data_IF_170433294061
#
_entry.id   IF_170433294061
#
_cell.length_a   1.000
_cell.length_b   1.000
_cell.length_c   1.000
_cell.angle_alpha   90.00
_cell.angle_beta   90.00
_cell.angle_gamma   90.00
#
_symmetry.space_group_name_H-M   'P 1'
#
loop_
_entity.id
_entity.type
_entity.pdbx_description
1 polymer ?
#
# COMPACT_ATOMS: atom_id res chain seq x y z
N UNK A 1 74.95 3.07 15.24
CA UNK A 1 73.76 3.56 15.40
C UNK A 1 73.04 4.47 14.60
N UNK A 2 72.14 4.52 14.15
CA UNK A 2 71.12 3.17 13.64
C UNK A 2 70.01 3.88 12.04
N UNK A 3 70.65 2.79 10.97
CA UNK A 3 70.05 2.78 9.64
C UNK A 3 68.31 2.56 9.78
N UNK A 4 67.92 3.73 9.58
CA UNK A 4 66.35 3.55 9.20
C UNK A 4 65.87 2.39 8.47
N UNK A 5 65.89 1.40 8.32
CA UNK A 5 65.05 1.36 7.37
C UNK A 5 63.38 1.53 7.13
N UNK A 6 63.04 2.09 6.00
CA UNK A 6 61.89 2.60 5.59
C UNK A 6 61.13 1.29 5.46
N UNK A 7 60.30 0.71 6.43
CA UNK A 7 59.60 -0.20 6.25
C UNK A 7 59.01 -0.91 4.95
N UNK A 8 59.26 -1.97 4.41
CA UNK A 8 58.83 -2.02 2.56
C UNK A 8 57.15 -2.34 2.96
N UNK A 9 56.17 -1.49 2.48
CA UNK A 9 54.88 -2.02 2.24
C UNK A 9 54.77 -2.86 1.45
N UNK A 10 54.16 -3.95 1.68
CA UNK A 10 54.34 -5.31 0.58
C UNK A 10 53.49 -4.57 -0.50
N UNK A 11 54.04 -5.31 -1.85
CA UNK A 11 53.85 -4.92 -2.62
C UNK A 11 52.63 -5.60 -3.49
N UNK A 12 51.86 -6.16 -2.18
CA UNK A 12 50.21 -6.43 -3.00
C UNK A 12 48.97 -5.82 -2.38
N UNK A 13 49.64 -4.27 -2.22
CA UNK A 13 48.16 -3.58 -2.20
C UNK A 13 48.05 -2.46 -3.37
N UNK A 14 49.35 -2.04 -4.32
CA UNK A 14 49.73 -1.49 -5.32
C UNK A 14 48.59 -1.93 -6.82
N UNK A 15 47.55 -3.26 -6.74
CA UNK A 15 47.01 -3.88 -7.85
C UNK A 15 45.67 -3.42 -7.46
N UNK A 16 44.99 -3.24 -6.40
CA UNK A 16 43.18 -2.73 -6.31
C UNK A 16 42.87 -1.34 -6.78
N UNK A 17 43.24 -1.20 -8.14
CA UNK A 17 42.26 -0.09 -8.43
C UNK A 17 41.02 -0.91 -7.89
N UNK A 18 40.47 0.53 -7.62
CA UNK A 18 39.01 0.53 -7.05
C UNK A 18 37.74 0.09 -8.18
N UNK A 19 37.53 -1.20 -8.49
CA UNK A 19 36.82 -1.31 -9.58
C UNK A 19 36.14 -0.66 -9.68
N UNK A 20 35.72 0.49 -11.04
CA UNK A 20 34.84 1.83 -11.13
C UNK A 20 33.74 1.21 -11.17
N UNK A 21 33.10 1.75 -9.58
CA UNK A 21 32.20 1.05 -9.76
C UNK A 21 30.93 1.55 -10.82
N UNK A 22 30.82 0.95 -11.35
CA UNK A 22 29.57 0.57 -12.84
C UNK A 22 28.13 1.68 -11.71
N UNK A 23 28.12 3.06 -12.10
CA UNK A 23 27.06 3.84 -11.46
C UNK A 23 25.70 3.10 -12.06
N UNK A 24 25.22 1.88 -11.20
CA UNK A 24 24.06 0.70 -11.86
C UNK A 24 23.29 1.80 -11.94
N UNK A 25 22.93 2.42 -13.47
CA UNK A 25 21.97 2.82 -14.13
C UNK A 25 20.59 2.27 -14.05
N UNK A 26 20.18 0.99 -13.55
CA UNK A 26 19.48 0.19 -13.37
C UNK A 26 18.10 0.61 -12.40
N UNK A 27 18.45 1.30 -11.03
CA UNK A 27 17.71 1.87 -10.20
C UNK A 27 16.84 2.95 -10.99
N UNK A 28 17.66 4.07 -11.47
CA UNK A 28 17.38 5.00 -11.98
C UNK A 28 16.49 4.37 -13.47
N UNK A 29 16.20 3.79 -14.20
CA UNK A 29 15.91 2.79 -15.34
C UNK A 29 14.63 2.47 -15.08
N UNK A 30 14.95 1.50 -13.69
CA UNK A 30 13.33 1.06 -12.99
C UNK A 30 12.44 1.85 -12.86
N UNK A 31 12.99 2.79 -11.97
CA UNK A 31 12.42 3.79 -11.61
C UNK A 31 11.42 4.63 -12.52
N UNK A 32 11.84 5.08 -13.56
CA UNK A 32 11.62 5.69 -14.78
C UNK A 32 10.71 5.14 -15.94
N UNK A 33 10.72 3.66 -15.75
CA UNK A 33 9.98 2.66 -16.61
C UNK A 33 8.59 2.88 -15.53
N UNK A 34 8.38 2.61 -14.35
CA UNK A 34 7.56 2.92 -13.18
C UNK A 34 6.69 3.70 -13.31
N UNK A 35 7.64 5.20 -13.64
CA UNK A 35 6.91 6.52 -13.71
C UNK A 35 6.15 6.58 -14.76
N UNK A 36 6.38 5.77 -15.81
CA UNK A 36 5.72 5.82 -17.39
C UNK A 36 4.70 5.05 -17.21
N UNK A 37 4.74 4.08 -16.76
CA UNK A 37 3.76 3.04 -16.50
C UNK A 37 2.30 3.37 -14.89
N UNK A 38 3.32 4.14 -14.48
CA UNK A 38 2.20 4.99 -13.46
C UNK A 38 1.45 6.21 -14.58
N UNK A 39 1.81 6.70 -15.22
CA UNK A 39 0.83 7.86 -16.21
C UNK A 39 0.29 7.13 -16.87
N UNK A 40 0.59 6.36 -17.65
CA UNK A 40 0.00 5.51 -18.57
C UNK A 40 -1.19 4.72 -18.02
N UNK A 41 -0.99 3.96 -16.91
CA UNK A 41 -2.10 3.38 -15.99
C UNK A 41 -3.27 4.71 -15.71
N UNK A 42 -3.21 5.50 -15.42
CA UNK A 42 -3.51 7.17 -14.44
C UNK A 42 -4.46 7.47 -16.10
N UNK A 43 -3.68 7.53 -16.64
CA UNK A 43 -4.37 8.04 -18.38
C UNK A 43 -5.36 7.01 -18.97
N UNK A 44 -5.28 5.79 -18.67
CA UNK A 44 -6.21 4.52 -18.91
C UNK A 44 -7.31 4.51 -18.03
N UNK A 45 -7.32 5.14 -17.15
CA UNK A 45 -8.09 5.09 -15.76
C UNK A 45 -9.18 6.24 -16.09
N UNK A 46 -8.23 7.45 -16.43
CA UNK A 46 -8.74 9.17 -16.90
C UNK A 46 -10.10 8.66 -18.19
N UNK A 47 -9.28 8.22 -19.12
CA UNK A 47 -9.80 8.08 -20.29
C UNK A 47 -11.00 6.72 -20.61
N UNK A 48 -11.12 6.61 -19.47
CA UNK A 48 -12.42 5.51 -19.35
C UNK A 48 -13.63 6.56 -18.55
N UNK A 49 -14.29 5.74 -17.38
CA UNK A 49 -15.14 5.84 -16.63
C UNK A 49 -14.67 6.57 -15.37
N UNK A 50 -12.92 6.53 -15.71
CA UNK A 50 -12.50 6.90 -13.95
C UNK A 50 -12.90 7.95 -12.89
N UNK A 51 -13.65 9.07 -14.03
CA UNK A 51 -14.41 10.28 -12.86
C UNK A 51 -15.73 10.86 -13.23
N UNK A 52 -16.24 9.51 -14.12
CA UNK A 52 -17.49 9.47 -13.89
C UNK A 52 -18.63 9.94 -12.46
N UNK A 53 -17.93 9.06 -11.44
CA UNK A 53 -18.06 8.85 -10.13
C UNK A 53 -18.35 10.55 -9.21
N UNK A 54 -17.51 11.88 -10.10
CA UNK A 54 -17.77 12.75 -9.23
C UNK A 54 -19.05 13.71 -9.82
N UNK A 55 -19.58 13.32 -11.22
CA UNK A 55 -20.45 14.11 -11.53
C UNK A 55 -21.83 14.14 -10.88
N UNK A 56 -21.82 13.14 -9.58
CA UNK A 56 -23.12 12.06 -9.20
C UNK A 56 -23.79 12.47 -7.69
N UNK A 57 -22.71 12.27 -7.41
CA UNK A 57 -22.80 12.51 -5.66
C UNK A 57 -21.46 12.79 -5.03
N UNK A 58 -21.52 14.70 -5.16
CA UNK A 58 -20.77 15.33 -4.20
C UNK A 58 -20.99 14.95 -2.39
N UNK A 59 -20.43 14.68 -1.66
CA UNK A 59 -20.68 14.94 -0.12
C UNK A 59 -20.91 16.74 0.29
N UNK A 60 -21.42 17.22 1.24
CA UNK A 60 -21.28 18.11 0.93
C UNK A 60 -20.64 18.31 2.49
N UNK A 61 -20.66 17.91 3.54
CA UNK A 61 -19.75 17.50 5.15
C UNK A 61 -18.27 18.22 4.82
N UNK A 62 -17.87 19.32 4.96
CA UNK A 62 -16.22 19.05 5.03
C UNK A 62 -15.14 18.05 5.72
N UNK A 63 -15.97 17.55 6.97
CA UNK A 63 -16.06 16.38 7.87
C UNK A 63 -14.94 14.97 6.98
N UNK A 64 -16.13 14.79 5.76
CA UNK A 64 -15.80 14.15 4.92
C UNK A 64 -14.37 13.92 4.16
N UNK A 65 -14.28 15.33 3.59
CA UNK A 65 -12.85 15.56 2.79
C UNK A 65 -11.47 15.30 3.97
N UNK A 66 -11.95 15.64 5.29
CA UNK A 66 -10.73 15.42 6.09
C UNK A 66 -10.44 13.94 6.54
N UNK A 67 -11.53 12.90 6.52
CA UNK A 67 -11.39 11.15 7.18
C UNK A 67 -10.88 10.81 6.14
N UNK A 68 -11.49 11.19 4.67
CA UNK A 68 -10.77 10.53 3.29
C UNK A 68 -9.32 11.04 2.78
N UNK A 69 -8.61 12.76 3.40
CA UNK A 69 -7.62 12.69 3.04
C UNK A 69 -6.50 11.94 4.01
N UNK A 70 -6.87 11.43 5.67
CA UNK A 70 -6.79 10.81 6.25
C UNK A 70 -6.39 9.48 6.15
N UNK A 71 -7.46 9.09 5.65
CA UNK A 71 -7.61 7.54 5.33
C UNK A 71 -6.26 7.31 3.89
N UNK A 72 -6.44 8.28 2.93
CA UNK A 72 -5.42 8.36 1.89
C UNK A 72 -3.86 8.08 2.65
N UNK A 73 -3.73 9.15 3.67
CA UNK A 73 -2.52 9.31 3.85
C UNK A 73 -2.39 8.16 5.11
N UNK A 74 -3.38 7.44 5.86
CA UNK A 74 -2.80 6.25 6.61
C UNK A 74 -1.97 5.14 5.96
N UNK A 75 -2.13 5.05 4.76
CA UNK A 75 -1.17 3.94 3.97
C UNK A 75 0.60 4.50 3.92
N UNK A 76 0.48 5.40 3.18
CA UNK A 76 1.41 5.90 2.89
C UNK A 76 2.51 6.52 4.36
N UNK A 77 1.76 6.76 5.37
CA UNK A 77 2.24 7.19 6.49
C UNK A 77 2.71 5.96 7.05
N UNK A 78 2.08 5.10 7.88
CA UNK A 78 2.18 4.13 8.35
C UNK A 78 3.44 2.87 7.93
N UNK A 79 3.39 3.02 6.32
CA UNK A 79 4.86 2.54 5.67
C UNK A 79 6.41 4.03 5.56
N UNK A 80 5.64 4.79 5.83
CA UNK A 80 6.33 5.86 6.39
C UNK A 80 7.40 5.94 7.82
N UNK A 81 6.47 5.73 8.59
CA UNK A 81 6.90 5.34 10.21
C UNK A 81 7.86 3.95 10.26
N UNK A 82 7.44 2.84 9.20
CA UNK A 82 8.12 1.51 9.46
C UNK A 82 9.50 1.80 8.46
N UNK A 83 9.47 2.53 7.29
CA UNK A 83 11.04 2.59 6.74
C UNK A 83 11.49 3.52 7.64
N UNK A 84 11.24 4.77 8.27
CA UNK A 84 12.07 5.70 9.17
C UNK A 84 12.76 4.86 10.45
N UNK A 85 12.09 3.95 11.11
CA UNK A 85 12.34 3.43 12.14
C UNK A 85 13.34 2.02 11.37
N UNK A 86 13.52 1.91 10.04
CA UNK A 86 13.97 0.42 9.62
C UNK A 86 15.34 1.34 8.98
N UNK A 87 15.23 2.17 8.11
CA UNK A 87 16.06 2.72 7.37
C UNK A 87 16.63 4.47 7.69
N UNK A 88 16.09 5.02 8.74
CA UNK A 88 15.82 6.50 8.74
C UNK A 88 15.31 7.19 7.81
N UNK A 89 14.59 7.09 7.21
CA UNK A 89 14.48 7.93 5.58
C UNK A 89 13.99 9.17 6.32
N UNK A 90 14.35 9.72 5.40
CA UNK A 90 14.36 11.53 5.19
C UNK A 90 13.06 11.52 4.86
N UNK A 91 12.26 13.13 5.55
CA UNK A 91 10.49 13.00 5.07
C UNK A 91 9.85 13.28 3.82
N UNK A 92 11.34 13.04 2.26
CA UNK A 92 11.56 13.19 0.95
C UNK A 92 10.69 12.13 0.86
N UNK A 93 11.03 10.86 1.81
CA UNK A 93 10.69 9.55 1.74
C UNK A 93 9.17 9.25 1.52
N UNK A 94 8.48 10.13 2.10
CA UNK A 94 7.22 9.90 2.00
C UNK A 94 6.55 10.37 0.52
N UNK A 95 7.13 10.69 0.03
CA UNK A 95 6.81 11.31 -1.47
C UNK A 95 7.30 9.75 -2.25
N UNK A 96 8.51 9.21 -2.09
CA UNK A 96 8.52 7.84 -2.61
C UNK A 96 7.33 6.40 -2.23
N UNK A 97 6.64 6.67 -0.76
CA UNK A 97 5.84 5.77 -0.28
C UNK A 97 4.45 6.18 -1.13
N UNK A 98 3.77 7.37 -1.51
CA UNK A 98 3.09 8.41 -2.08
C UNK A 98 3.27 7.49 -3.67
N UNK A 99 4.23 7.54 -4.05
CA UNK A 99 4.54 6.84 -5.38
C UNK A 99 4.29 5.35 -5.55
N UNK A 100 4.79 4.77 -4.03
CA UNK A 100 4.49 3.38 -3.92
C UNK A 100 3.54 2.72 -4.23
N UNK A 101 2.59 3.67 -3.15
CA UNK A 101 0.84 3.38 -3.40
C UNK A 101 0.80 3.54 -4.86
N UNK A 102 0.58 4.68 -5.26
CA UNK A 102 0.18 4.80 -6.86
C UNK A 102 0.19 3.71 -7.71
N UNK A 103 1.56 3.01 -7.42
CA UNK A 103 2.03 1.93 -8.57
C UNK A 103 1.58 1.05 -8.26
N UNK A 104 1.27 0.69 -7.00
CA UNK A 104 0.05 -0.27 -6.80
C UNK A 104 -0.96 -0.94 -6.87
N UNK A 105 -1.74 0.38 -7.24
CA UNK A 105 -2.82 0.90 -7.29
C UNK A 105 -3.13 0.82 -9.10
N UNK A 106 -2.50 1.67 -9.77
CA UNK A 106 -2.51 1.89 -11.50
C UNK A 106 -1.60 1.09 -12.36
N UNK A 107 -0.73 0.45 -11.96
CA UNK A 107 0.18 -0.21 -12.76
C UNK A 107 0.13 -1.80 -12.70
N UNK A 108 0.19 -2.53 -11.42
CA UNK A 108 0.16 -3.50 -10.86
C UNK A 108 0.15 -3.83 -9.39
N UNK A 109 -0.26 -5.06 -8.99
CA UNK A 109 0.01 -4.78 -7.41
C UNK A 109 1.37 -5.58 -7.15
N UNK A 110 1.89 -5.02 -6.25
CA UNK A 110 2.86 -5.07 -5.74
C UNK A 110 4.55 -4.57 -6.79
N UNK A 111 3.94 -3.68 -7.84
CA UNK A 111 4.81 -2.93 -8.26
C UNK A 111 5.67 -1.66 -7.64
N UNK A 112 4.62 -1.09 -6.91
CA UNK A 112 5.60 -0.14 -5.66
C UNK A 112 6.56 -0.57 -5.25
N UNK A 113 6.73 -1.84 -4.39
CA UNK A 113 8.02 -2.61 -4.01
C UNK A 113 8.51 -2.33 -4.82
N UNK A 114 8.75 -2.20 -5.95
CA UNK A 114 10.16 -2.75 -7.08
C UNK A 114 10.39 -1.03 -7.17
N UNK A 115 9.02 -0.22 -7.64
CA UNK A 115 9.48 1.40 -7.13
C UNK A 115 10.55 1.31 -5.96
N UNK A 116 10.17 1.26 -4.61
CA UNK A 116 10.59 1.52 -3.84
C UNK A 116 11.80 1.56 -3.22
N UNK A 117 12.41 -0.37 -3.70
CA UNK A 117 13.34 -0.82 -3.25
C UNK A 117 14.38 -0.30 -4.77
N UNK A 118 13.56 0.29 -5.71
CA UNK A 118 14.92 1.10 -6.81
C UNK A 118 15.17 2.35 -5.81
N UNK A 119 13.89 3.27 -5.54
CA UNK A 119 14.28 4.44 -4.51
C UNK A 119 14.87 4.41 -3.87
N UNK A 120 15.39 3.93 -2.97
CA UNK A 120 16.24 2.98 -1.69
C UNK A 120 17.35 2.97 -2.21
N UNK A 121 17.38 2.30 -3.23
CA UNK A 121 19.19 1.94 -3.44
C UNK A 121 20.20 3.15 -4.17
N UNK A 122 18.96 3.56 -4.98
CA UNK A 122 19.74 5.29 -5.31
C UNK A 122 19.76 5.92 -3.93
N UNK A 123 19.35 5.84 -3.26
CA UNK A 123 20.46 6.73 -2.41
C UNK A 123 20.67 6.01 -1.07
N UNK A 124 21.68 5.10 -1.63
CA UNK A 124 22.64 3.91 -1.09
C UNK A 124 23.58 4.28 -0.08
N UNK A 125 23.26 5.67 0.81
CA UNK A 125 23.64 5.72 2.21
C UNK A 125 23.00 4.85 2.89
N UNK A 126 21.31 4.78 2.86
CA UNK A 126 20.64 3.81 3.63
C UNK A 126 21.24 2.38 3.67
N UNK A 127 22.00 2.10 4.37
CA UNK A 127 22.16 0.77 5.58
C UNK A 127 22.09 -0.42 4.23
N UNK A 128 22.92 -1.34 4.52
CA UNK A 128 22.89 -3.18 4.07
C UNK A 128 21.79 -3.44 3.01
N UNK A 129 21.73 -3.90 2.04
CA UNK A 129 20.66 -4.69 1.44
C UNK A 129 19.12 -4.48 1.50
N UNK A 130 18.47 -3.08 0.97
CA UNK A 130 17.25 -2.78 1.46
C UNK A 130 16.43 -3.61 1.01
N UNK A 131 16.88 -4.89 0.21
CA UNK A 131 16.08 -5.95 -0.26
C UNK A 131 14.92 -6.82 0.62
N UNK A 132 16.20 -7.29 1.90
CA UNK A 132 15.55 -8.17 2.80
C UNK A 132 14.49 -7.33 3.96
N UNK A 133 14.60 -6.27 3.65
CA UNK A 133 13.39 -5.18 4.96
C UNK A 133 12.40 -4.96 4.12
N UNK A 134 12.31 -4.68 2.75
CA UNK A 134 11.40 -4.23 1.99
C UNK A 134 10.67 -5.68 1.51
N UNK A 135 11.27 -6.61 1.51
CA UNK A 135 10.80 -8.29 1.73
C UNK A 135 9.75 -8.63 2.43
N UNK A 136 10.65 -8.48 3.99
CA UNK A 136 10.16 -8.67 5.48
C UNK A 136 8.83 -8.09 5.27
N UNK A 137 8.99 -6.53 5.52
CA UNK A 137 7.25 -5.71 5.63
C UNK A 137 6.61 -5.79 4.71
N UNK A 138 6.67 -6.33 3.20
CA UNK A 138 5.55 -6.93 2.27
C UNK A 138 5.39 -8.13 2.81
N UNK A 139 5.70 -8.76 2.82
CA UNK A 139 4.95 -10.14 3.87
C UNK A 139 4.07 -10.19 5.06
N UNK A 140 4.86 -9.52 5.90
CA UNK A 140 4.17 -9.29 6.90
C UNK A 140 3.02 -8.25 6.83
N UNK A 141 2.74 -7.13 5.42
CA UNK A 141 1.67 -6.59 5.59
C UNK A 141 0.52 -7.67 5.09
N UNK A 142 1.17 -8.58 4.52
CA UNK A 142 0.00 -9.71 3.72
C UNK A 142 -0.56 -9.87 5.19
N UNK A 143 0.28 -10.54 5.92
CA UNK A 143 -0.30 -11.80 7.16
C UNK A 143 -1.20 -10.83 8.16
N UNK A 144 -0.69 -9.51 8.35
CA UNK A 144 -1.38 -8.18 9.22
C UNK A 144 -2.62 -8.44 8.69
N UNK A 145 -2.74 -7.98 7.38
CA UNK A 145 -3.77 -8.19 6.48
C UNK A 145 -4.22 -8.94 6.25
N UNK A 146 -4.29 -10.08 6.42
CA UNK A 146 -5.15 -11.41 6.33
C UNK A 146 -5.78 -11.54 8.23
N UNK A 147 -4.90 -11.07 9.40
CA UNK A 147 -4.94 -11.16 10.13
C UNK A 147 -6.29 -10.37 10.89
N UNK A 148 -6.19 -8.93 10.22
CA UNK A 148 -7.33 -7.74 10.63
C UNK A 148 -8.30 -8.28 10.00
N UNK A 149 -8.33 -9.07 8.20
CA UNK A 149 -9.65 -9.05 7.88
C UNK A 149 -10.74 -10.43 8.77
N UNK A 150 -9.88 -11.53 9.11
CA UNK A 150 -9.79 -12.11 10.02
C UNK A 150 -10.66 -11.87 11.47
N UNK A 151 -9.99 -11.12 12.05
CA UNK A 151 -10.59 -10.11 13.00
C UNK A 151 -12.04 -9.22 12.48
N UNK A 152 -11.94 -8.64 11.73
CA UNK A 152 -13.21 -7.83 11.04
C UNK A 152 -14.18 -9.08 10.84
N UNK A 153 -13.87 -9.87 9.90
CA UNK A 153 -14.76 -10.40 9.68
C UNK A 153 -15.37 -11.64 11.20
N UNK A 154 -15.00 -11.77 11.73
CA UNK A 154 -15.55 -12.09 13.35
C UNK A 154 -16.09 -11.09 14.31
N UNK A 155 -15.96 -9.98 13.91
CA UNK A 155 -16.43 -8.59 14.39
C UNK A 155 -18.17 -8.95 13.73
N UNK A 156 -17.74 -8.60 12.27
CA UNK A 156 -19.42 -8.46 11.70
C UNK A 156 -20.24 -9.74 11.96
N UNK A 157 -19.63 -10.74 12.10
CA UNK A 157 -20.24 -12.28 11.98
C UNK A 157 -21.82 -11.86 12.37
N UNK A 158 -22.09 -11.30 14.02
CA UNK A 158 -23.63 -11.10 14.48
C UNK A 158 -24.37 -10.31 13.41
N UNK A 159 -23.93 -9.02 12.87
CA UNK A 159 -24.69 -8.81 11.36
C UNK A 159 -24.81 -9.54 10.17
N UNK A 160 -23.66 -10.54 10.01
CA UNK A 160 -23.32 -11.33 8.41
C UNK A 160 -24.90 -11.98 8.58
N UNK A 161 -24.85 -12.72 9.97
CA UNK A 161 -26.24 -13.85 9.79
C UNK A 161 -27.42 -13.49 9.57
N UNK A 162 -27.30 -12.03 9.71
CA UNK A 162 -28.83 -11.62 9.73
C UNK A 162 -29.15 -11.09 8.00
N UNK A 163 -27.65 -10.71 7.60
CA UNK A 163 -28.23 -10.00 5.76
C UNK A 163 -27.40 -11.20 5.12
N UNK A 164 -26.78 -12.13 5.36
CA UNK A 164 -26.04 -13.34 4.38
C UNK A 164 -27.33 -14.34 4.16
N UNK A 165 -27.27 -14.67 2.92
CA UNK A 165 -27.99 -16.30 2.51
C UNK A 165 -26.83 -16.89 3.15
N UNK A 166 -27.61 -18.19 3.46
CA UNK A 166 -26.69 -19.46 3.69
C UNK A 166 -25.19 -19.45 2.66
N UNK A 167 -26.41 -19.55 1.52
CA UNK A 167 -24.88 -19.54 0.30
C UNK A 167 -23.67 -18.62 0.32
N UNK A 168 -24.17 -17.40 0.72
CA UNK A 168 -23.11 -16.45 1.11
C UNK A 168 -22.16 -16.51 1.87
N UNK A 169 -22.49 -16.90 3.28
CA UNK A 169 -22.13 -17.55 4.39
C UNK A 169 -21.05 -18.50 4.11
N UNK A 170 -21.41 -19.35 3.42
CA UNK A 170 -20.44 -20.45 2.80
C UNK A 170 -19.89 -19.98 2.24
N UNK A 171 -19.60 -18.99 1.05
CA UNK A 171 -18.66 -18.56 0.09
C UNK A 171 -17.85 -17.25 0.78
N UNK A 172 -18.28 -16.90 1.73
CA UNK A 172 -17.45 -15.69 2.72
C UNK A 172 -16.42 -16.99 3.59
N UNK A 173 -17.13 -17.68 4.19
CA UNK A 173 -16.20 -18.82 4.69
C UNK A 173 -15.20 -19.59 4.19
N UNK A 174 -15.63 -19.90 2.95
CA UNK A 174 -14.74 -20.68 1.61
C UNK A 174 -13.60 -19.65 1.21
N UNK A 175 -13.53 -18.37 1.08
CA UNK A 175 -13.01 -17.39 0.56
C UNK A 175 -11.79 -16.96 1.68
N UNK A 176 -12.18 -16.92 2.93
CA UNK A 176 -11.24 -16.36 4.45
C UNK A 176 -10.42 -17.75 4.46
N UNK A 177 -11.21 -19.01 4.47
CA UNK A 177 -10.30 -20.26 4.35
C UNK A 177 -9.51 -20.07 3.52
N UNK A 178 -9.30 -19.63 2.15
CA UNK A 178 -8.42 -19.96 0.84
C UNK A 178 -7.10 -18.66 0.82
N UNK A 179 -7.90 -17.52 1.33
CA UNK A 179 -7.03 -16.19 2.20
C UNK A 179 -5.95 -16.67 3.45
N UNK A 180 -6.50 -17.34 4.08
CA UNK A 180 -5.29 -18.03 5.28
C UNK A 180 -4.75 -19.02 4.93
N UNK A 181 -5.33 -19.48 4.06
CA UNK A 181 -4.74 -21.06 3.65
C UNK A 181 -2.92 -20.43 2.50
N UNK A 182 -3.62 -19.17 1.78
CA UNK A 182 -2.56 -18.30 1.09
C UNK A 182 -1.14 -17.97 1.87
N UNK A 183 -1.86 -17.64 3.56
CA UNK A 183 -0.63 -17.33 4.69
C UNK A 183 0.74 -18.36 5.69
N UNK A 184 -0.05 -19.46 5.41
CA UNK A 184 0.23 -20.30 5.87
C UNK A 184 2.02 -20.96 5.69
N UNK A 185 2.42 -20.94 4.39
CA UNK A 185 3.97 -21.20 4.16
C UNK A 185 4.58 -19.99 4.89
N UNK A 186 4.35 -18.85 4.90
CA UNK A 186 5.31 -17.63 5.10
C UNK A 186 5.17 -17.86 7.02
N UNK A 187 4.38 -18.75 7.61
CA UNK A 187 4.75 -18.26 9.36
C UNK A 187 5.00 -19.76 9.22
N UNK A 188 4.93 -20.86 8.65
CA UNK A 188 5.92 -22.27 8.87
C UNK A 188 7.26 -22.32 8.23
N UNK A 189 7.24 -21.29 7.62
CA UNK A 189 8.75 -21.34 6.88
C UNK A 189 9.55 -19.97 7.67
N UNK A 190 9.23 -19.27 8.62
CA UNK A 190 9.28 -17.86 9.18
C UNK A 190 10.77 -17.79 9.38
N UNK A 191 11.52 -18.65 9.95
CA UNK A 191 13.13 -18.92 10.10
C UNK A 191 14.05 -18.96 9.12
N UNK A 192 13.08 -19.05 7.81
CA UNK A 192 14.33 -19.24 6.82
C UNK A 192 13.54 -18.17 5.82
N UNK A 193 12.25 -17.34 6.07
CA UNK A 193 11.96 -16.41 5.47
C UNK A 193 12.22 -14.87 5.55
N UNK A 194 12.07 -14.76 7.06
CA UNK A 194 12.45 -13.63 7.57
C UNK A 194 13.81 -12.96 7.26
N UNK A 195 14.76 -11.69 7.11
CA UNK A 195 15.96 -11.29 7.78
C UNK A 195 15.82 -10.84 8.75
N UNK A 196 14.61 -9.75 9.09
CA UNK A 196 14.98 -8.95 10.76
C UNK A 196 15.25 -9.89 11.62
N UNK A 197 15.25 -8.93 12.38
CA UNK A 197 15.51 -9.62 14.05
C UNK A 197 13.76 -9.83 14.99
N UNK A 198 13.67 -10.31 15.39
CA UNK A 198 12.23 -10.75 16.02
C UNK A 198 11.39 -9.45 16.57
N UNK A 199 12.56 -8.73 17.28
CA UNK A 199 11.79 -7.25 18.04
C UNK A 199 11.49 -6.18 16.88
N UNK A 200 11.92 -6.57 15.82
CA UNK A 200 11.80 -5.55 14.54
C UNK A 200 10.31 -6.10 14.01
N UNK A 201 10.32 -7.29 13.81
CA UNK A 201 9.20 -8.05 13.08
C UNK A 201 7.98 -7.82 13.55
N UNK A 202 7.54 -8.19 15.39
CA UNK A 202 7.07 -7.51 16.05
C UNK A 202 6.03 -6.40 16.19
N UNK A 203 7.65 -5.46 16.36
CA UNK A 203 7.24 -4.10 15.80
C UNK A 203 6.58 -3.22 14.24
N UNK A 204 6.93 -3.84 13.69
CA UNK A 204 6.73 -3.94 12.13
C UNK A 204 4.53 -4.50 11.73
N UNK A 205 4.70 -5.50 12.19
CA UNK A 205 3.40 -6.60 12.28
C UNK A 205 2.81 -5.68 13.14
N UNK A 206 2.66 -4.77 14.03
CA UNK A 206 2.08 -4.10 15.12
C UNK A 206 1.47 -2.59 14.47
N UNK A 207 2.57 -2.17 13.60
CA UNK A 207 2.53 -1.16 13.14
C UNK A 207 1.28 -1.21 12.02
N UNK A 208 2.02 -2.29 10.91
CA UNK A 208 0.74 -2.68 10.15
C UNK A 208 -0.88 -2.84 10.53
N UNK A 209 -1.08 -3.49 11.17
CA UNK A 209 -2.28 -3.88 12.45
C UNK A 209 -2.82 -2.47 12.85
N UNK A 210 -2.31 -1.99 13.56
CA UNK A 210 -2.91 -0.35 13.36
C UNK A 210 -3.21 0.72 12.39
N UNK A 211 -2.26 0.84 11.40
CA UNK A 211 -2.26 0.94 10.26
C UNK A 211 -4.12 0.75 9.54
N UNK A 212 -3.85 -0.59 9.42
CA UNK A 212 -5.40 -1.58 8.94
C UNK A 212 -6.49 -0.77 9.45
N UNK A 213 -6.14 -1.05 11.14
CA UNK A 213 -7.46 -0.34 12.12
C UNK A 213 -8.09 0.98 11.71
N UNK A 214 -6.68 1.54 11.74
CA UNK A 214 -6.71 3.17 12.00
C UNK A 214 -7.32 3.77 9.97
N UNK A 215 -7.83 2.89 9.04
CA UNK A 215 -7.91 2.89 8.00
C UNK A 215 -9.19 2.28 7.83
N UNK A 216 -9.81 0.92 8.33
CA UNK A 216 -10.95 1.03 8.89
C UNK A 216 -12.08 1.50 9.55
N UNK A 217 -11.20 2.53 10.32
CA UNK A 217 -12.49 3.29 10.96
C UNK A 217 -12.29 4.45 10.23
N UNK A 218 -11.21 5.22 9.70
CA UNK A 218 -11.36 6.06 8.66
C UNK A 218 -12.04 5.84 7.77
N UNK A 219 -12.43 4.63 6.93
CA UNK A 219 -13.41 4.82 5.88
C UNK A 219 -15.00 4.77 5.92
N UNK A 220 -15.12 4.24 7.64
CA UNK A 220 -16.50 3.83 8.13
C UNK A 220 -16.87 5.64 8.28
N UNK A 221 -15.80 5.90 8.85
CA UNK A 221 -15.79 7.67 9.37
C UNK A 221 -16.26 8.41 8.19
N UNK A 222 -15.68 8.32 7.08
CA UNK A 222 -15.64 9.02 5.68
C UNK A 222 -17.06 8.51 5.04
N UNK A 223 -17.82 7.54 4.50
CA UNK A 223 -18.78 7.20 4.16
C UNK A 223 -20.45 7.59 5.72
N UNK A 224 -19.92 7.55 7.10
CA UNK A 224 -21.04 8.06 7.92
C UNK A 224 -21.14 9.56 7.25
N UNK A 225 -19.94 10.21 7.22
CA UNK A 225 -20.38 11.82 7.18
C UNK A 225 -20.74 12.10 5.42
N UNK A 226 -20.78 10.91 4.28
CA UNK A 226 -21.48 11.04 3.22
C UNK A 226 -23.00 10.37 3.52
N UNK A 227 -23.26 9.52 4.19
CA UNK A 227 -24.31 8.90 4.45
C UNK A 227 -24.83 8.81 5.98
N UNK A 228 -25.36 9.80 6.42
CA UNK A 228 -25.63 9.69 8.10
C UNK A 228 -26.74 8.45 8.83
N UNK A 229 -27.41 8.74 7.97
CA UNK A 229 -28.71 7.39 7.94
C UNK A 229 -28.05 5.98 7.90
N UNK A 230 -27.23 5.95 7.76
CA UNK A 230 -26.92 4.09 7.35
C UNK A 230 -25.86 3.82 8.48
N UNK A 231 -26.34 2.92 9.50
CA UNK A 231 -25.83 2.42 10.92
C UNK A 231 -24.47 2.28 10.67
N UNK A 232 -24.14 2.42 11.41
CA UNK A 232 -22.20 2.23 12.49
C UNK A 232 -22.23 0.59 12.06
N UNK A 233 -22.86 -0.57 12.03
CA UNK A 233 -22.49 -1.70 12.10
C UNK A 233 -22.49 -2.20 10.46
N UNK A 234 -23.24 -1.45 10.20
CA UNK A 234 -23.39 -1.47 8.39
C UNK A 234 -21.80 -1.14 7.93
N UNK A 235 -21.25 0.18 7.92
CA UNK A 235 -20.50 0.86 7.88
C UNK A 235 -18.83 -0.59 8.57
N UNK A 236 -19.32 -0.83 9.29
CA UNK A 236 -17.73 -2.01 9.95
C UNK A 236 -18.36 -3.43 9.15
N UNK A 237 -19.10 -3.69 8.88
CA UNK A 237 -19.67 -4.92 8.46
C UNK A 237 -19.32 -4.82 6.43
N UNK A 238 -19.62 -3.72 5.53
CA UNK A 238 -18.87 -3.04 4.20
C UNK A 238 -17.46 -3.17 4.59
N UNK A 239 -16.52 -2.54 5.75
CA UNK A 239 -15.31 -2.36 5.99
C UNK A 239 -14.36 -3.70 6.03
N UNK A 240 -15.27 -5.24 6.64
CA UNK A 240 -15.12 -6.18 6.15
C UNK A 240 -14.62 -6.43 5.18
N UNK A 241 -16.14 -6.61 4.62
CA UNK A 241 -16.16 -7.06 3.26
C UNK A 241 -15.12 -6.33 1.80
N UNK A 242 -14.47 -5.32 2.15
CA UNK A 242 -13.91 -4.37 1.46
C UNK A 242 -12.45 -5.25 1.64
N UNK A 243 -12.01 -5.15 3.03
CA UNK A 243 -11.07 -6.30 3.43
C UNK A 243 -10.45 -7.48 2.95
N UNK A 244 -12.29 -8.26 3.36
CA UNK A 244 -12.08 -9.74 2.32
C UNK A 244 -11.81 -9.85 0.82
N UNK A 245 -12.46 -8.98 -0.09
CA UNK A 245 -11.98 -8.49 -1.43
C UNK A 245 -10.93 -8.45 -1.77
N UNK A 246 -10.46 -7.23 -0.89
CA UNK A 246 -8.98 -7.29 -1.17
C UNK A 246 -7.61 -8.11 -1.02
N UNK A 247 -8.10 -9.49 -0.58
CA UNK A 247 -7.22 -10.72 -0.44
C UNK A 247 -7.59 -11.42 -1.16
N UNK A 248 -8.47 -11.27 -2.04
CA UNK A 248 -8.80 -12.33 -2.86
C UNK A 248 -7.77 -12.24 -4.36
N UNK A 249 -6.82 -13.43 -4.78
CA UNK A 249 -5.99 -13.89 -5.24
C UNK A 249 -6.60 -13.39 -6.93
N UNK A 250 -5.88 -13.11 -7.96
CA UNK A 250 -6.04 -12.98 -8.84
C UNK A 250 -7.80 -11.95 -9.54
N UNK A 251 -8.19 -11.53 -8.66
CA UNK A 251 -9.36 -10.73 -9.01
C UNK A 251 -8.70 -9.12 -9.77
N UNK A 252 -8.95 -9.18 -11.25
CA UNK A 252 -9.05 -7.85 -11.69
C UNK A 252 -10.42 -6.56 -10.68
N UNK A 253 -9.71 -5.55 -10.82
CA UNK A 253 -11.06 -4.00 -10.38
C UNK A 253 -11.24 -4.84 -9.15
N UNK A 254 -10.42 -4.74 -7.70
CA UNK A 254 -11.42 -4.96 -6.75
C UNK A 254 -12.08 -4.21 -5.91
N UNK A 255 -12.01 -2.98 -6.53
CA UNK A 255 -13.40 -1.85 -5.76
C UNK A 255 -14.60 -1.95 -6.82
N UNK A 256 -14.52 -2.61 -7.98
CA UNK A 256 -15.71 -3.09 -8.70
C UNK A 256 -16.05 -4.20 -8.20
N UNK A 257 -15.73 -5.20 -7.23
CA UNK A 257 -15.98 -6.42 -7.11
C UNK A 257 -16.59 -6.17 -6.02
N UNK A 258 -15.85 -5.00 -4.81
CA UNK A 258 -16.57 -4.64 -3.57
C UNK A 258 -17.57 -3.63 -3.98
N UNK A 259 -18.08 -3.00 -4.88
CA UNK A 259 -18.99 -2.46 -5.55
C UNK A 259 -20.28 -2.58 -5.79
N UNK A 260 -20.22 -4.07 -6.27
CA UNK A 260 -21.21 -5.29 -6.94
C UNK A 260 -21.58 -5.82 -5.51
N UNK A 261 -20.77 -6.52 -4.77
CA UNK A 261 -21.07 -7.46 -3.22
C UNK A 261 -21.57 -5.90 -2.42
N UNK A 262 -21.59 -4.41 -2.33
CA UNK A 262 -22.52 -3.72 -1.96
C UNK A 262 -23.64 -3.86 -2.49
N UNK A 263 -23.71 -3.47 -3.72
CA UNK A 263 -25.16 -3.76 -4.56
C UNK A 263 -26.41 -4.97 -3.98
N UNK A 264 -25.67 -5.96 -4.34
CA UNK A 264 -26.19 -7.04 -3.98
C UNK A 264 -26.84 -7.16 -2.54
N UNK A 265 -25.70 -6.86 -1.61
CA UNK A 265 -25.90 -7.17 -0.20
C UNK A 265 -26.96 -5.88 0.61
N UNK A 266 -27.21 -4.72 -0.22
CA UNK A 266 -27.69 -3.76 0.83
C UNK A 266 -29.01 -3.11 -0.39
N UNK A 267 -29.13 -3.88 -1.39
CA UNK A 267 -30.69 -3.38 -2.31
C UNK A 267 -30.21 -2.28 -2.50
N UNK A 268 -30.31 -1.78 -3.94
CA UNK A 268 -30.78 -0.75 -4.82
C UNK A 268 -30.48 0.58 -3.86
N UNK A 269 -29.82 0.67 -2.68
CA UNK A 269 -29.10 2.33 -2.52
C UNK A 269 -28.42 2.93 -3.25
N UNK A 270 -28.91 3.36 -4.13
CA UNK A 270 -28.53 4.22 -5.29
C UNK A 270 -27.26 5.19 -4.46
N UNK A 271 -27.55 5.42 -3.41
CA UNK A 271 -26.66 6.94 -2.90
C UNK A 271 -25.24 5.69 -2.77
N UNK A 272 -25.18 4.57 -1.75
CA UNK A 272 -23.95 3.86 -1.55
C UNK A 272 -23.35 3.80 -2.51
N UNK A 273 -23.83 2.89 -3.91
CA UNK A 273 -23.30 2.80 -4.96
C UNK A 273 -22.78 4.13 -5.83
N UNK A 274 -23.30 5.04 -5.40
CA UNK A 274 -22.62 6.68 -6.15
C UNK A 274 -21.57 6.76 -5.26
N UNK A 275 -21.54 6.50 -3.43
CA UNK A 275 -20.63 6.98 -2.70
C UNK A 275 -19.75 6.08 -3.34
N UNK A 276 -19.62 5.11 -3.23
CA UNK A 276 -18.46 4.11 -3.46
C UNK A 276 -17.56 4.55 -4.94
N UNK A 277 -18.48 4.76 -5.95
CA UNK A 277 -18.03 5.26 -7.40
C UNK A 277 -17.55 6.31 -7.13
N UNK A 278 -17.97 7.64 -6.44
CA UNK A 278 -17.14 8.88 -5.85
C UNK A 278 -15.70 8.93 -5.31
N UNK A 279 -15.75 8.03 -3.80
CA UNK A 279 -14.58 7.54 -3.36
C UNK A 279 -13.61 7.20 -4.61
N UNK A 280 -13.74 6.31 -5.16
CA UNK A 280 -12.59 5.81 -6.25
C UNK A 280 -12.43 6.73 -7.07
N UNK A 281 -13.37 7.47 -7.60
CA UNK A 281 -13.09 9.07 -8.38
C UNK A 281 -12.42 9.55 -7.97
N UNK A 282 -12.52 10.00 -6.67
CA UNK A 282 -11.77 10.92 -5.73
C UNK A 282 -10.56 10.43 -5.95
N UNK A 283 -10.34 9.60 -5.53
CA UNK A 283 -8.92 8.76 -5.31
C UNK A 283 -8.56 8.34 -6.55
N UNK A 284 -8.47 8.28 -7.80
CA UNK A 284 -8.30 8.45 -8.65
C UNK A 284 -7.36 10.18 -8.84
N UNK A 285 -8.26 11.17 -8.93
CA UNK A 285 -8.19 12.15 -9.16
C UNK A 285 -6.98 12.63 -8.23
N UNK A 286 -7.02 12.49 -6.84
CA UNK A 286 -5.81 13.08 -6.01
C UNK A 286 -4.23 11.86 -6.31
N UNK A 287 -4.64 10.61 -6.99
CA UNK A 287 -3.07 10.35 -7.62
C UNK A 287 -2.92 11.02 -9.05
N UNK A 288 -3.83 11.35 -10.24
CA UNK A 288 -3.69 12.72 -10.98
C UNK A 288 -2.92 14.15 -10.69
N UNK A 289 -3.33 14.45 -9.39
CA UNK A 289 -2.92 15.55 -8.76
C UNK A 289 -1.54 15.45 -8.03
N UNK A 290 -1.61 14.19 -7.23
CA UNK A 290 -0.21 13.99 -6.89
C UNK A 290 0.93 13.73 -8.55
N UNK A 291 0.91 12.91 -9.30
CA UNK A 291 2.08 12.94 -9.64
C UNK A 291 1.94 13.92 -10.79
N UNK A 292 1.08 14.64 -10.82
CA UNK A 292 1.22 16.14 -12.20
C UNK A 292 2.03 17.03 -10.90
N UNK A 293 1.62 16.97 -9.61
CA UNK A 293 2.93 17.85 -8.67
C UNK A 293 3.84 17.76 -8.59
N UNK A 294 4.50 16.15 -8.42
CA UNK A 294 5.58 15.55 -8.34
C UNK A 294 6.23 15.25 -9.42
N UNK A 295 6.10 15.37 -10.79
CA UNK A 295 6.23 16.02 -12.27
C UNK A 295 6.83 17.34 -12.44
N UNK A 296 6.21 18.01 -12.39
CA UNK A 296 6.35 19.83 -12.04
C UNK A 296 7.39 20.08 -11.17
N UNK A 297 7.25 19.37 -10.22
CA UNK A 297 8.33 19.68 -9.03
C UNK A 297 9.80 18.91 -9.79
N UNK A 298 9.71 17.84 -10.02
CA UNK A 298 11.09 17.41 -10.52
C UNK A 298 11.59 17.72 -12.03
N UNK A 299 11.04 18.69 -12.77
CA UNK A 299 11.14 19.58 -13.69
C UNK A 299 11.79 21.37 -13.02
N UNK A 300 11.10 21.76 -12.49
CA UNK A 300 11.73 22.92 -11.86
C UNK A 300 13.13 22.81 -11.24
N UNK A 301 13.26 21.63 -10.46
CA UNK A 301 14.28 21.05 -9.66
C UNK A 301 15.58 20.60 -10.35
N UNK A 302 15.54 20.25 -12.04
CA UNK A 302 16.52 20.00 -12.79
C UNK A 302 16.67 21.03 -13.47
N UNK A 303 16.18 21.83 -13.86
CA UNK A 303 16.39 23.80 -14.14
C UNK A 303 17.46 24.58 -13.05
N UNK A 304 17.54 24.04 -11.87
CA UNK A 304 18.75 25.22 -10.86
C UNK A 304 19.67 23.85 -11.01
#
# INVERSE_FOLDING_TARGET
MTSQRIADVPADLAGLEPLKTLKRRWPAVIGAVLTLAMVAGLGRELLGQGLAGLSRSVPGDPRFYLCFAALYMSLPTGDYLIFRRLWGIPPSGLIALIKKRIANEVVFGYSGEAYFYAWARARARMVAAPFGAVKDVSILSAIAGNAITLLMIVIALPLARYLLSADQMRTVLGSTAIVMATSLPFLIFSKKVFSLDRPVLWWVFGAHCLRLLAGSVLIALTWHFALPDVSIGMWLFLAAGRLLVSRLPLVPNKDLLFANFAIILIGQDRALSELVAFTAALTLLVHVVLIALFGLHALMTRSR
#
